data_IF_303615036776
#
_entry.id   IF_303615036776
#
_cell.length_a   1.000
_cell.length_b   1.000
_cell.length_c   1.000
_cell.angle_alpha   90.00
_cell.angle_beta   90.00
_cell.angle_gamma   90.00
#
_symmetry.space_group_name_H-M   'P 1'
#
loop_
_entity.id
_entity.type
_entity.pdbx_description
1 polymer ?
#
# COMPACT_ATOMS: atom_id res chain seq x y z
N UNK A 1 8.72 1.29 -11.82
CA UNK A 1 7.54 0.18 -12.35
C UNK A 1 6.16 0.08 -11.40
N UNK A 2 4.96 -0.07 -11.98
CA UNK A 2 4.03 0.27 -10.86
C UNK A 2 3.95 -1.25 -10.02
N UNK A 3 3.17 -1.62 -9.19
CA UNK A 3 3.11 -2.90 -8.07
C UNK A 3 1.53 -1.91 -7.36
N UNK A 4 0.74 -3.09 -7.52
CA UNK A 4 -0.38 -3.06 -6.72
C UNK A 4 -0.19 -3.78 -5.08
N UNK A 5 -0.29 -3.16 -3.89
CA UNK A 5 -0.34 -4.00 -2.91
C UNK A 5 -1.59 -3.92 -2.52
N UNK A 6 -1.68 -5.47 -2.08
CA UNK A 6 -3.20 -5.89 -1.26
C UNK A 6 -3.09 -5.97 0.35
N UNK A 7 -3.77 -5.42 0.83
CA UNK A 7 -3.42 -5.51 2.29
C UNK A 7 -4.56 -6.49 2.67
N UNK A 8 -4.40 -7.02 3.69
CA UNK A 8 -5.54 -8.06 4.37
C UNK A 8 -5.16 -7.55 6.25
N UNK A 9 -6.40 -7.80 6.45
CA UNK A 9 -5.99 -7.75 8.38
C UNK A 9 -5.36 -9.47 8.66
N UNK A 10 -3.82 -9.09 9.16
CA UNK A 10 -3.28 -9.43 9.78
C UNK A 10 -3.33 -10.05 11.17
N UNK A 11 -2.58 -10.92 11.75
CA UNK A 11 -3.15 -11.88 13.29
C UNK A 11 -3.13 -10.71 14.32
N UNK A 12 -2.30 -9.67 14.58
CA UNK A 12 -2.67 -9.20 15.54
C UNK A 12 -3.78 -7.87 15.30
N UNK A 13 -4.58 -7.82 14.33
CA UNK A 13 -5.79 -7.09 14.31
C UNK A 13 -7.25 -7.07 14.90
N UNK A 14 -7.33 -5.84 15.45
CA UNK A 14 -8.23 -6.11 16.47
C UNK A 14 -10.40 -6.34 15.79
N UNK A 15 -10.92 -7.13 16.02
CA UNK A 15 -12.08 -7.69 15.42
C UNK A 15 -12.57 -6.56 15.92
N UNK A 16 -13.95 -5.87 15.35
CA UNK A 16 -15.12 -4.74 15.57
C UNK A 16 -14.27 -3.37 15.34
N UNK A 17 -12.97 -3.38 15.77
CA UNK A 17 -12.24 -2.09 15.87
C UNK A 17 -12.17 -1.32 14.51
N UNK A 18 -12.72 -0.13 13.90
CA UNK A 18 -12.83 0.12 13.10
C UNK A 18 -10.61 0.53 12.38
N UNK A 19 -10.71 0.41 11.51
CA UNK A 19 -9.16 0.47 10.86
C UNK A 19 -8.74 1.75 11.40
N UNK A 20 -9.17 3.10 11.37
CA UNK A 20 -8.87 4.53 11.71
C UNK A 20 -8.39 4.32 13.47
N UNK A 21 -8.92 3.37 13.77
CA UNK A 21 -8.94 3.04 15.58
C UNK A 21 -8.14 1.83 15.68
N UNK A 22 -7.46 1.10 15.11
CA UNK A 22 -6.71 0.01 15.01
C UNK A 22 -5.20 0.85 15.65
N UNK A 23 -4.65 -0.53 16.58
CA UNK A 23 -3.19 0.72 16.97
C UNK A 23 -2.30 0.95 16.02
N UNK A 24 -1.19 1.87 16.35
CA UNK A 24 -0.44 1.89 15.53
C UNK A 24 -0.79 3.02 13.96
N UNK A 25 -2.37 3.19 14.21
CA UNK A 25 -2.75 4.27 13.01
C UNK A 25 -1.99 4.99 12.37
N UNK A 26 -1.27 5.78 14.11
CA UNK A 26 -1.12 7.27 13.85
C UNK A 26 0.47 7.26 13.10
N UNK A 27 1.08 6.51 13.64
CA UNK A 27 2.74 5.56 12.47
C UNK A 27 2.83 5.56 11.33
N UNK A 28 1.39 4.41 11.06
CA UNK A 28 1.29 3.75 9.59
C UNK A 28 0.68 5.21 8.75
N UNK A 29 -0.39 6.24 9.20
CA UNK A 29 -0.58 7.37 8.24
C UNK A 29 0.82 8.16 8.24
N UNK A 30 1.47 8.15 9.08
CA UNK A 30 2.91 9.43 8.92
C UNK A 30 3.62 8.52 7.76
N UNK A 31 3.55 7.30 7.79
CA UNK A 31 4.54 6.36 6.62
C UNK A 31 4.11 6.44 5.23
N UNK A 32 3.20 5.93 5.21
CA UNK A 32 1.97 6.26 4.17
C UNK A 32 2.22 7.41 3.49
N UNK A 33 2.17 8.79 4.35
CA UNK A 33 2.22 10.11 3.94
C UNK A 33 3.56 10.34 3.29
N UNK A 34 4.33 10.05 4.58
CA UNK A 34 5.83 10.24 4.07
C UNK A 34 6.31 10.10 2.81
N UNK A 35 5.93 7.80 2.49
CA UNK A 35 6.05 7.55 0.77
C UNK A 35 5.28 8.22 0.16
N UNK A 36 3.98 8.77 -0.11
CA UNK A 36 3.39 9.43 -0.83
C UNK A 36 3.95 10.68 -1.54
N UNK A 37 4.54 11.56 -0.67
CA UNK A 37 5.27 13.10 -0.30
C UNK A 37 6.61 12.67 -1.07
N UNK A 38 7.11 10.95 -1.66
CA UNK A 38 8.51 10.78 -1.94
C UNK A 38 7.71 10.13 -3.33
N UNK A 39 6.57 10.63 -3.81
CA UNK A 39 6.26 10.33 -5.00
C UNK A 39 6.14 8.47 -4.87
N UNK A 40 6.81 8.05 -4.27
CA UNK A 40 6.62 6.32 -4.18
C UNK A 40 5.51 5.42 -4.17
N UNK A 41 4.57 6.44 -3.28
CA UNK A 41 2.95 5.87 -3.62
C UNK A 41 2.16 6.69 -4.49
N UNK A 42 1.59 6.22 -5.86
CA UNK A 42 0.98 7.59 -6.14
C UNK A 42 -0.76 7.54 -5.88
N UNK A 43 -1.17 6.12 -5.41
CA UNK A 43 -2.59 6.02 -4.68
C UNK A 43 -2.58 5.14 -3.46
N UNK A 44 -3.36 5.34 -2.43
CA UNK A 44 -3.78 4.75 -1.32
C UNK A 44 -4.85 4.82 -0.88
N UNK A 45 -5.21 4.07 0.04
CA UNK A 45 -6.91 4.26 0.33
C UNK A 45 -7.38 2.68 1.42
N UNK A 46 -8.44 2.18 2.33
CA UNK A 46 -8.48 1.59 2.70
C UNK A 46 -9.64 0.87 1.66
N UNK A 47 -10.38 -0.36 1.86
CA UNK A 47 -11.37 -0.63 1.22
C UNK A 47 -12.66 -0.41 2.20
N UNK A 48 -13.99 -0.33 1.20
CA UNK A 48 -15.10 -0.13 2.09
C UNK A 48 -15.87 -0.98 2.73
N UNK A 49 -15.44 -2.16 2.94
CA UNK A 49 -15.81 -3.48 3.23
C UNK A 49 -14.96 -3.40 4.67
N UNK A 50 -13.89 -2.58 4.88
CA UNK A 50 -12.79 -3.05 5.79
C UNK A 50 -12.08 -4.36 5.99
N UNK A 51 -12.25 -5.00 4.94
CA UNK A 51 -11.42 -5.87 4.63
C UNK A 51 -9.88 -6.14 4.63
N UNK A 52 -9.46 -4.73 4.61
CA UNK A 52 -8.06 -4.32 4.67
C UNK A 52 -7.87 -3.02 3.50
N UNK A 53 -7.01 -2.62 2.92
CA UNK A 53 -6.89 -1.32 1.35
C UNK A 53 -6.30 -2.21 0.88
N UNK A 54 -5.74 -1.03 -0.10
CA UNK A 54 -4.92 -1.02 -1.14
C UNK A 54 -3.91 0.17 -1.28
N UNK A 55 -2.41 -0.07 -1.66
CA UNK A 55 -2.07 0.75 -2.37
C UNK A 55 -1.20 0.21 -4.20
N UNK A 56 -1.11 1.32 -4.36
CA UNK A 56 -0.38 2.05 -5.74
C UNK A 56 0.85 2.37 -5.89
N UNK A 57 2.15 1.41 -6.08
CA UNK A 57 3.39 1.91 -5.52
C UNK A 57 4.31 2.11 -7.15
N UNK A 58 5.09 3.21 -7.48
CA UNK A 58 6.25 3.48 -8.36
C UNK A 58 7.11 3.58 -8.25
N UNK A 59 8.22 2.52 -8.37
CA UNK A 59 9.26 2.04 -7.66
C UNK A 59 10.40 1.13 -8.33
N UNK A 60 11.48 1.26 -8.22
CA UNK A 60 12.60 0.60 -8.98
C UNK A 60 12.51 -1.34 -9.49
N UNK A 61 11.73 -1.82 -8.27
CA UNK A 61 12.04 -3.21 -8.41
C UNK A 61 10.49 -4.10 -6.87
N UNK A 62 10.54 -5.34 -7.39
CA UNK A 62 10.02 -5.84 -6.48
C UNK A 62 10.87 -6.06 -4.59
N UNK A 63 11.61 -6.10 -4.69
CA UNK A 63 12.37 -5.78 -4.08
C UNK A 63 12.37 -4.88 -3.24
N UNK A 64 12.25 -3.61 -3.65
CA UNK A 64 12.41 -2.15 -2.81
C UNK A 64 11.24 -1.81 -2.35
N UNK A 65 9.86 -2.41 -3.13
CA UNK A 65 8.21 -2.85 -2.21
C UNK A 65 8.78 -3.60 -1.71
N UNK A 66 8.80 -4.93 -1.44
CA UNK A 66 8.88 -5.79 0.02
C UNK A 66 9.60 -4.80 0.97
N UNK A 67 10.69 -4.40 0.93
CA UNK A 67 11.45 -3.32 1.90
C UNK A 67 10.83 -2.70 2.38
N UNK A 68 9.89 -1.72 1.73
CA UNK A 68 9.27 -0.46 1.96
C UNK A 68 7.98 -0.63 2.51
N UNK A 69 6.95 -2.25 2.15
CA UNK A 69 6.03 -2.37 2.55
C UNK A 69 6.29 -3.24 4.22
N UNK A 70 7.98 -4.11 4.74
CA UNK A 70 7.66 -4.87 5.53
C UNK A 70 8.66 -3.56 6.77
N UNK A 71 8.85 -2.62 6.48
CA UNK A 71 9.11 -0.89 7.53
C UNK A 71 7.75 -0.63 7.32
N UNK A 72 6.16 -1.07 7.07
CA UNK A 72 5.48 -0.26 7.80
C UNK A 72 4.97 -0.30 8.60
N UNK A 73 4.61 0.53 9.67
CA UNK A 73 4.23 0.21 11.20
C UNK A 73 3.14 -0.93 11.87
N UNK A 74 2.31 -0.77 10.55
CA UNK A 74 1.13 -1.74 10.06
C UNK A 74 1.63 -3.66 10.16
N UNK A 75 2.36 -3.51 9.13
CA UNK A 75 3.41 -4.83 8.64
C UNK A 75 3.86 -4.87 9.58
N UNK A 76 5.28 -4.42 9.91
CA UNK A 76 6.04 -4.59 11.50
C UNK A 76 5.07 -5.01 12.74
N UNK A 77 3.75 -4.64 12.82
CA UNK A 77 2.96 -4.79 13.90
C UNK A 77 2.57 -6.01 14.05
N UNK A 78 1.93 -6.59 12.68
CA UNK A 78 1.20 -7.98 12.26
C UNK A 78 -0.32 -7.15 12.33
N UNK A 79 -0.56 -6.01 11.82
CA UNK A 79 -2.37 -5.38 12.07
C UNK A 79 -2.80 -5.78 10.69
N UNK A 80 -1.26 -5.51 9.46
CA UNK A 80 -1.32 -5.97 8.25
C UNK A 80 -0.77 -7.05 8.08
N UNK A 81 -1.55 -8.22 6.59
CA UNK A 81 -0.71 -9.00 5.79
C UNK A 81 -0.98 -8.45 4.49
N UNK A 82 0.26 -8.92 3.41
CA UNK A 82 0.17 -8.04 2.34
C UNK A 82 0.72 -9.23 1.02
N UNK A 83 0.44 -8.54 0.48
CA UNK A 83 0.09 -9.53 -1.18
C UNK A 83 1.04 -8.19 -2.37
N UNK A 84 2.11 -8.45 -2.97
CA UNK A 84 2.22 -7.90 -4.16
C UNK A 84 2.24 -8.09 -5.15
N UNK A 85 1.84 -7.55 -6.27
CA UNK A 85 1.38 -7.69 -7.20
C UNK A 85 2.25 -6.68 -8.89
N UNK A 86 3.24 -7.17 -9.41
CA UNK A 86 3.16 -6.66 -10.49
C UNK A 86 2.52 -6.12 -10.97
N UNK A 87 2.09 -4.17 -11.86
CA UNK A 87 1.66 -4.23 -12.57
C UNK A 87 1.94 -3.19 -13.81
N UNK A 88 1.34 -4.04 -14.87
CA UNK A 88 2.16 -3.41 -16.69
C UNK A 88 0.92 -2.51 -16.62
N UNK A 89 1.46 -1.13 -16.90
CA UNK A 89 0.27 -0.10 -17.82
C UNK A 89 0.20 -0.23 -18.64
N UNK A 90 -1.04 -0.40 -19.21
CA UNK A 90 -1.61 -0.57 -20.93
C UNK A 90 -2.26 0.75 -21.07
N UNK A 91 -2.99 1.30 -20.10
CA UNK A 91 -3.83 2.62 -20.13
C UNK A 91 -3.72 3.21 -18.95
N UNK A 92 -3.72 4.44 -18.87
CA UNK A 92 -3.40 5.33 -17.56
C UNK A 92 -3.86 6.66 -18.08
N UNK A 93 -5.04 7.39 -17.69
CA UNK A 93 -5.19 8.49 -17.70
C UNK A 93 -4.43 9.80 -16.65
N UNK A 94 -3.48 9.12 -16.12
CA UNK A 94 -2.82 9.44 -15.25
C UNK A 94 -1.04 9.85 -15.70
N UNK A 95 -0.95 9.19 -16.24
CA UNK A 95 0.51 9.49 -16.89
C UNK A 95 0.20 9.50 -18.58
N UNK A 96 1.11 10.02 -19.29
CA UNK A 96 1.20 10.23 -20.57
C UNK A 96 1.48 8.73 -20.78
N UNK A 97 0.81 8.00 -21.30
CA UNK A 97 1.48 6.52 -21.92
C UNK A 97 1.50 7.03 -23.50
N UNK A 98 3.27 7.06 -24.05
CA UNK A 98 2.96 7.20 -25.53
C UNK A 98 2.45 5.91 -26.32
N UNK A 99 1.35 6.67 -27.29
CA UNK A 99 0.79 5.48 -28.30
C UNK A 99 2.21 4.54 -28.59
N UNK A 100 2.16 3.17 -28.47
CA UNK A 100 3.42 2.11 -28.66
C UNK A 100 4.52 1.99 -28.77
N UNK A 101 5.04 0.83 -28.01
CA UNK A 101 6.25 0.70 -28.36
C UNK A 101 6.03 -0.51 -28.91
#
# INVERSE_FOLDING_TARGET
MRFLIVFSQGNNWEEGVLLINQRFISEHIAYVRQMFNQGKIVLAGPFLDSSGGAIVMDVGSEEEVRTLIENDPFVTNGIFDFQIKPWKKFFSKFEDIPATS
#
